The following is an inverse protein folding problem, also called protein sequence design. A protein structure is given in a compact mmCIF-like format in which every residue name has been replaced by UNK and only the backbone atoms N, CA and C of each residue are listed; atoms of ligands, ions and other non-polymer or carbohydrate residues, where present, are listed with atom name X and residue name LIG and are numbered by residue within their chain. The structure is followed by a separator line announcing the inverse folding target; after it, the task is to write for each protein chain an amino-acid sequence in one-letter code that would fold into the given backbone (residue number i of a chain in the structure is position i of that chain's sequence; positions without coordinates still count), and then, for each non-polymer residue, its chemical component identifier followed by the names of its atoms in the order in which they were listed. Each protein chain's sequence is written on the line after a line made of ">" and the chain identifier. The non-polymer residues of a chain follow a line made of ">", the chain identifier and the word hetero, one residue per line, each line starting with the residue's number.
data_IF_970028201291
#
_entry.id   IF_970028201291
#
_cell.length_a   1.000
_cell.length_b   1.000
_cell.length_c   1.000
_cell.angle_alpha   90.00
_cell.angle_beta   90.00
_cell.angle_gamma   90.00
#
_symmetry.space_group_name_H-M   'P 1'
#
loop_
_entity.id
_entity.type
_entity.pdbx_description
1 polymer ?
#
# COMPACT_ATOMS: atom_id res chain seq x y z
N UNK A 1 4.43 2.27 -7.62
CA UNK A 1 5.73 2.38 -8.27
C UNK A 1 6.63 2.80 -7.82
N UNK A 2 6.25 4.22 -6.91
CA UNK A 2 7.10 5.11 -6.41
C UNK A 2 8.90 4.28 -5.89
N UNK A 3 8.38 3.64 -5.28
CA UNK A 3 9.67 2.91 -4.09
C UNK A 3 10.20 1.88 -5.05
N UNK A 4 9.73 1.27 -6.06
CA UNK A 4 10.29 0.01 -6.37
C UNK A 4 11.83 -0.30 -6.43
N UNK A 5 12.28 1.09 -7.38
CA UNK A 5 13.78 1.02 -7.45
C UNK A 5 14.18 1.14 -5.97
N UNK A 6 14.35 1.57 -4.96
CA UNK A 6 15.13 1.65 -3.89
C UNK A 6 15.12 0.18 -3.37
N UNK A 7 13.82 -0.40 -3.20
CA UNK A 7 14.00 -1.68 -2.69
C UNK A 7 14.85 -2.71 -3.70
N UNK A 8 14.50 -2.65 -4.93
CA UNK A 8 15.28 -3.89 -5.53
C UNK A 8 16.95 -3.43 -5.29
N UNK A 9 17.20 -1.98 -5.51
CA UNK A 9 18.39 -1.62 -5.07
C UNK A 9 19.06 -2.08 -3.62
N UNK A 10 18.17 -2.48 -2.73
CA UNK A 10 18.13 -3.05 -1.17
C UNK A 10 18.05 -4.62 -1.03
N UNK A 11 18.00 -5.22 -2.32
CA UNK A 11 17.94 -6.79 -2.66
C UNK A 11 16.44 -7.09 -2.20
N UNK A 12 15.43 -6.25 -2.19
CA UNK A 12 14.09 -6.87 -1.83
C UNK A 12 13.39 -7.40 -3.22
N UNK A 13 12.62 -8.25 -3.26
CA UNK A 13 12.21 -8.81 -4.66
C UNK A 13 10.67 -8.38 -4.40
N UNK A 14 10.92 -7.11 -5.17
CA UNK A 14 9.25 -7.03 -5.68
C UNK A 14 8.66 -7.64 -6.35
N UNK A 15 7.10 -7.68 -6.39
CA UNK A 15 6.15 -8.35 -7.01
C UNK A 15 5.20 -7.35 -7.22
N UNK A 16 4.54 -7.23 -8.23
CA UNK A 16 3.23 -6.25 -9.24
C UNK A 16 2.02 -7.57 -8.42
N UNK A 17 1.36 -6.49 -7.91
CA UNK A 17 0.12 -6.87 -7.09
C UNK A 17 -0.60 -7.81 -8.02
N UNK A 18 -1.34 -9.28 -8.30
CA UNK A 18 -2.08 -9.91 -9.25
C UNK A 18 -3.21 -10.48 -8.74
N UNK A 19 -4.67 -10.05 -8.62
CA UNK A 19 -5.64 -10.70 -8.52
C UNK A 19 -5.86 -11.80 -8.86
N UNK A 20 -5.18 -12.31 -9.91
CA UNK A 20 -5.53 -14.06 -10.05
C UNK A 20 -4.35 -14.71 -8.90
N UNK A 21 -3.51 -14.17 -8.50
CA UNK A 21 -2.41 -14.97 -7.68
C UNK A 21 -2.32 -14.10 -6.34
N UNK A 22 -3.23 -13.84 -5.75
CA UNK A 22 -3.34 -13.09 -4.08
C UNK A 22 -2.44 -13.80 -3.04
N UNK A 23 -2.37 -14.89 -3.05
CA UNK A 23 -1.29 -15.49 -2.45
C UNK A 23 -0.16 -14.98 -2.17
N UNK A 24 0.63 -15.15 -3.65
CA UNK A 24 2.08 -15.06 -3.82
C UNK A 24 2.04 -13.49 -3.67
N UNK A 25 1.08 -12.81 -4.34
CA UNK A 25 1.68 -11.31 -4.81
C UNK A 25 1.10 -10.12 -3.92
N UNK A 26 0.35 -10.56 -2.92
CA UNK A 26 -0.33 -9.52 -2.08
C UNK A 26 0.07 -9.24 -1.05
N UNK A 27 0.43 -8.91 0.20
CA UNK A 27 1.00 -9.07 1.50
C UNK A 27 0.07 -9.06 2.04
N UNK A 28 -0.27 -9.19 3.35
CA UNK A 28 -1.08 -8.91 4.58
C UNK A 28 -1.60 -7.77 4.80
N UNK A 29 -0.88 -6.76 4.62
CA UNK A 29 -0.35 -5.19 4.89
C UNK A 29 0.43 -4.50 3.44
N UNK A 30 -0.33 -3.28 3.60
CA UNK A 30 0.23 -2.17 2.50
C UNK A 30 0.62 -0.84 2.98
N UNK A 31 1.78 -0.45 2.78
CA UNK A 31 2.16 0.94 3.29
C UNK A 31 2.17 1.82 1.91
N UNK A 32 1.30 2.57 2.05
CA UNK A 32 0.86 4.27 1.25
C UNK A 32 1.36 5.21 2.12
N UNK A 33 2.62 5.90 0.93
CA UNK A 33 3.23 7.45 0.88
C UNK A 33 1.95 8.00 0.37
N UNK A 34 2.00 8.94 1.09
CA UNK A 34 0.73 10.22 0.70
C UNK A 34 1.77 11.79 0.63
N UNK A 35 2.34 12.38 -0.21
CA UNK A 35 3.14 13.56 -0.69
C UNK A 35 2.49 14.48 -0.93
N UNK A 36 1.04 14.54 -0.37
CA UNK A 36 -0.31 15.66 -0.89
C UNK A 36 -0.82 16.00 0.34
N UNK A 37 -1.43 17.38 0.20
CA UNK A 37 -2.40 17.27 1.15
C UNK A 37 -3.13 16.75 1.75
N UNK A 38 -3.21 16.62 3.12
CA UNK A 38 -3.98 15.70 3.55
C UNK A 38 -5.41 15.59 3.23
N UNK A 39 -5.84 16.56 3.32
CA UNK A 39 -7.22 16.57 2.65
C UNK A 39 -7.68 15.53 0.69
N UNK A 40 -6.28 15.36 0.25
CA UNK A 40 -6.36 14.94 -1.01
C UNK A 40 -5.76 13.24 -0.73
N UNK A 41 -5.05 13.10 0.37
CA UNK A 41 -4.73 11.61 0.60
C UNK A 41 -5.94 10.47 0.65
N UNK A 42 -6.40 9.09 -0.43
CA UNK A 42 -6.99 8.64 0.27
C UNK A 42 -6.62 6.89 0.24
N UNK A 43 -6.28 6.79 0.97
CA UNK A 43 -5.00 5.34 1.46
C UNK A 43 -6.14 4.10 1.09
N UNK A 44 -7.27 4.31 1.52
CA UNK A 44 -8.08 2.89 1.42
C UNK A 44 -8.92 3.21 -0.19
N UNK A 45 -9.36 4.04 -0.96
CA UNK A 45 -9.79 4.33 -2.06
C UNK A 45 -9.03 4.48 -3.18
N UNK A 46 -7.78 4.75 -3.48
CA UNK A 46 -7.55 5.32 -4.46
C UNK A 46 -7.25 4.66 -5.48
N UNK A 47 -7.68 4.99 -7.11
CA UNK A 47 -7.63 4.05 -7.79
C UNK A 47 -6.24 3.76 -8.90
N UNK A 48 -5.43 4.20 -8.17
CA UNK A 48 -3.76 3.11 -7.98
C UNK A 48 -4.27 1.69 -8.27
N UNK A 49 -3.32 0.99 -9.04
CA UNK A 49 -3.59 -0.20 -9.25
C UNK A 49 -3.06 -1.13 -8.34
N UNK A 50 -1.73 -0.65 -7.17
CA UNK A 50 -1.53 -0.96 -6.08
C UNK A 50 -2.80 -1.04 -5.12
N UNK A 51 -3.08 -0.43 -4.64
CA UNK A 51 -4.35 0.43 -3.98
C UNK A 51 -5.35 -0.73 -4.35
N UNK A 52 -6.33 -0.58 -5.46
CA UNK A 52 -7.16 -1.33 -5.75
C UNK A 52 -6.62 -2.80 -5.75
N UNK A 53 -5.70 -3.26 -6.25
CA UNK A 53 -5.73 -4.75 -6.30
C UNK A 53 -5.48 -5.68 -4.81
N UNK A 54 -4.75 -4.51 -4.02
CA UNK A 54 -4.92 -5.16 -2.36
C UNK A 54 -5.93 -5.37 -1.88
N UNK A 55 -7.41 -4.83 -2.03
CA UNK A 55 -8.52 -4.76 -2.24
C UNK A 55 -8.73 -4.23 -1.10
N UNK A 56 -10.23 -4.51 -0.48
CA UNK A 56 -10.67 -3.66 1.26
C UNK A 56 -10.07 -3.75 2.05
N UNK A 57 -10.09 -2.69 2.50
CA UNK A 57 -8.61 -2.16 3.56
C UNK A 57 -8.96 -1.32 4.76
N UNK A 58 -8.44 -1.05 5.39
CA UNK A 58 -8.65 -0.40 6.81
C UNK A 58 -7.15 0.18 7.58
N UNK A 59 -7.53 1.94 7.39
CA UNK A 59 -6.03 2.43 7.98
C UNK A 59 -5.51 1.65 9.56
N UNK A 60 -4.58 1.37 9.57
CA UNK A 60 -4.80 0.64 11.01
C UNK A 60 -3.31 1.18 11.84
N UNK A 61 -2.34 2.18 11.25
CA UNK A 61 -1.90 3.10 11.64
C UNK A 61 -1.55 4.47 10.84
N UNK A 62 -1.12 5.52 11.59
CA UNK A 62 -0.92 6.57 10.79
C UNK A 62 1.07 7.49 11.02
N UNK A 63 1.53 7.77 9.93
CA UNK A 63 2.56 8.79 10.74
C UNK A 63 2.12 10.27 9.94
N UNK A 64 2.75 11.31 10.36
CA UNK A 64 3.41 12.16 9.70
C UNK A 64 5.12 12.33 9.76
N UNK A 65 5.71 12.57 8.81
CA UNK A 65 7.01 12.32 9.28
C UNK A 65 7.69 13.74 7.25
N UNK A 66 8.01 15.13 8.55
CA UNK A 66 8.26 15.85 7.37
C UNK A 66 7.38 16.31 6.36
N UNK A 67 5.94 16.33 6.68
CA UNK A 67 4.86 16.54 5.51
C UNK A 67 4.45 15.48 4.88
N UNK A 68 4.75 14.42 4.95
CA UNK A 68 5.00 13.33 3.86
C UNK A 68 3.99 12.46 5.20
N UNK A 69 2.48 12.01 4.56
CA UNK A 69 1.51 11.22 5.27
C UNK A 69 2.22 9.68 4.41
N UNK A 70 2.42 8.07 5.94
CA UNK A 70 2.48 7.15 5.61
C UNK A 70 1.52 6.44 6.44
N UNK A 71 0.90 5.54 5.95
CA UNK A 71 -0.02 4.82 5.91
C UNK A 71 0.10 3.25 6.10
N UNK A 72 -0.29 2.61 7.10
CA UNK A 72 -0.12 1.16 7.43
C UNK A 72 -2.08 0.73 7.07
N UNK A 73 -2.04 -0.19 6.19
CA UNK A 73 -3.27 -0.71 6.00
C UNK A 73 -2.67 -2.41 5.73
N UNK A 74 -4.26 -2.41 6.47
CA UNK A 74 -4.56 -4.08 7.02
C UNK A 74 -6.26 -4.00 5.90
N UNK A 75 -6.29 -5.61 5.36
CA UNK A 75 -7.65 -5.99 4.99
C UNK A 75 -8.75 -6.18 5.75
N UNK A 76 -9.84 -5.83 5.53
CA UNK A 76 -10.78 -4.90 6.21
C UNK A 76 -11.36 -6.51 6.91
N UNK A 77 -11.05 -7.60 5.96
CA UNK A 77 -12.49 -9.11 6.15
C UNK A 77 -10.89 -9.73 6.82
N UNK A 78 -11.68 -10.55 8.11
CA UNK A 78 -10.32 -11.86 8.85
C UNK A 78 -10.38 -12.89 8.01
N UNK A 79 -11.13 -13.30 7.16
CA UNK A 79 -11.12 -14.23 6.54
C UNK A 79 -10.16 -14.70 5.16
N UNK A 80 -8.92 -13.70 5.12
CA UNK A 80 -8.12 -13.78 4.09
C UNK A 80 -6.87 -15.19 4.73
#
# INVERSE_FOLDING_TARGET
>A
DGYRYFLEVWGAKVYHADVWNKEATISEQLFVVCERPEAECHPTSDPKAEVANFGMSKIVNEWNIGGIRLYKLEHADKDR
#
